data_IF_885688027617
#
_entry.id   IF_885688027617
#
_cell.length_a   1.000
_cell.length_b   1.000
_cell.length_c   1.000
_cell.angle_alpha   90.00
_cell.angle_beta   90.00
_cell.angle_gamma   90.00
#
_symmetry.space_group_name_H-M   'P 1'
#
loop_
_entity.id
_entity.type
_entity.pdbx_description
1 polymer ?
#
# COMPACT_ATOMS: atom_id res chain seq x y z
N UNK A 1 24.36 3.31 5.38
CA UNK A 1 23.92 2.73 4.86
C UNK A 1 23.13 1.12 5.11
N UNK A 2 21.72 1.13 4.83
CA UNK A 2 21.30 0.31 5.05
C UNK A 2 20.77 -0.78 4.48
N UNK A 3 20.69 -1.81 4.24
CA UNK A 3 20.02 -3.35 3.09
C UNK A 3 18.91 -3.37 3.33
N UNK A 4 17.94 -3.90 3.20
CA UNK A 4 16.99 -3.68 3.46
C UNK A 4 16.53 -5.31 2.68
N UNK A 5 16.43 -6.88 3.36
CA UNK A 5 16.41 -8.14 2.95
C UNK A 5 14.46 -8.07 2.59
N UNK A 6 14.15 -8.68 1.55
CA UNK A 6 13.01 -9.09 1.37
C UNK A 6 11.55 -8.31 1.45
N UNK A 7 12.23 -7.05 0.64
CA UNK A 7 11.36 -6.24 0.55
C UNK A 7 9.95 -6.60 -0.04
N UNK A 8 10.16 -7.22 -1.41
CA UNK A 8 9.12 -7.64 -2.49
C UNK A 8 8.15 -8.31 -2.01
N UNK A 9 8.35 -9.12 -0.72
CA UNK A 9 7.57 -9.98 -0.02
C UNK A 9 7.28 -9.02 1.62
N UNK A 10 7.25 -8.08 1.60
CA UNK A 10 7.31 -7.39 2.98
C UNK A 10 7.67 -7.54 4.21
N UNK A 11 8.85 -8.11 3.86
CA UNK A 11 9.92 -8.68 4.76
C UNK A 11 10.88 -7.01 5.21
N UNK A 12 11.45 -7.65 6.18
CA UNK A 12 13.10 -6.93 6.69
C UNK A 12 12.83 -5.68 7.44
N UNK A 13 12.03 -4.92 7.03
CA UNK A 13 11.48 -3.61 7.95
C UNK A 13 11.57 -3.80 9.47
N UNK A 14 10.73 -4.38 10.03
CA UNK A 14 10.84 -4.64 11.14
C UNK A 14 11.73 -5.13 12.11
N UNK A 15 13.27 -5.28 11.47
CA UNK A 15 14.65 -5.77 11.68
C UNK A 15 15.20 -4.32 11.61
N UNK A 16 15.48 -3.60 10.85
CA UNK A 16 15.73 -2.59 10.75
C UNK A 16 15.37 -1.73 11.64
N UNK A 17 13.70 -1.27 11.76
CA UNK A 17 12.98 -0.73 12.97
C UNK A 17 13.66 -1.12 14.50
N UNK A 18 13.97 -2.34 14.52
CA UNK A 18 14.15 -3.20 16.11
C UNK A 18 15.68 -2.27 16.08
N UNK A 19 15.97 -2.51 15.16
CA UNK A 19 18.19 -2.49 15.75
C UNK A 19 17.94 -0.57 15.52
N UNK A 20 17.05 -0.05 14.64
CA UNK A 20 17.45 1.55 15.38
C UNK A 20 16.86 1.44 16.66
N UNK A 21 15.98 1.04 17.19
CA UNK A 21 15.26 1.56 18.17
C UNK A 21 16.62 1.13 19.74
N UNK A 22 17.22 -0.15 19.25
CA UNK A 22 18.23 -0.59 20.11
C UNK A 22 19.57 0.38 20.51
N UNK A 23 19.89 1.08 18.81
CA UNK A 23 20.86 1.53 18.40
C UNK A 23 20.87 3.27 18.60
N UNK A 24 19.92 3.53 19.13
CA UNK A 24 19.75 5.33 19.04
C UNK A 24 18.95 5.65 17.47
N UNK A 25 18.93 5.14 16.90
CA UNK A 25 18.14 4.90 15.62
C UNK A 25 18.72 6.74 14.90
N UNK A 26 18.46 6.89 13.42
CA UNK A 26 18.79 7.94 12.27
C UNK A 26 17.56 9.12 13.02
N UNK A 27 18.22 10.51 12.84
CA UNK A 27 17.55 11.38 12.79
C UNK A 27 17.03 11.79 11.64
N UNK A 28 17.67 11.42 10.42
CA UNK A 28 16.88 11.32 8.99
C UNK A 28 17.06 10.25 8.26
N UNK A 29 16.26 9.09 6.94
CA UNK A 29 16.31 8.13 6.41
C UNK A 29 15.68 8.77 5.06
N UNK A 30 16.33 8.59 4.09
CA UNK A 30 16.15 8.47 2.64
C UNK A 30 16.32 7.39 1.83
N UNK A 31 15.23 7.04 0.88
CA UNK A 31 15.37 5.77 0.07
C UNK A 31 15.05 6.43 -1.58
N UNK A 32 16.11 6.10 -2.11
CA UNK A 32 15.42 5.79 -3.67
C UNK A 32 15.01 4.56 -4.43
N UNK A 33 13.83 4.89 -4.79
CA UNK A 33 13.31 3.68 -6.22
C UNK A 33 13.70 4.45 -7.27
N UNK A 34 14.25 3.06 -8.24
CA UNK A 34 14.46 3.34 -9.54
C UNK A 34 12.81 3.18 -10.01
N UNK A 35 12.70 3.91 -10.81
CA UNK A 35 11.39 3.96 -11.97
C UNK A 35 10.95 4.50 -13.55
N UNK A 36 10.41 3.28 -14.37
CA UNK A 36 10.85 3.39 -15.80
C UNK A 36 10.29 4.39 -16.33
N UNK A 37 8.86 4.86 -15.71
CA UNK A 37 7.77 6.01 -15.85
C UNK A 37 8.36 7.14 -15.85
N UNK A 38 9.50 7.52 -15.66
CA UNK A 38 10.26 8.86 -15.14
C UNK A 38 11.10 8.32 -16.17
N UNK A 39 11.70 9.77 -16.81
CA UNK A 39 12.18 9.76 -17.90
C UNK A 39 13.95 10.07 -17.19
N UNK A 40 14.51 8.94 -17.79
CA UNK A 40 16.33 9.32 -17.32
C UNK A 40 16.64 11.05 -17.40
N UNK A 41 17.55 10.54 -16.12
CA UNK A 41 17.69 12.01 -15.48
C UNK A 41 16.95 13.16 -15.11
N UNK A 42 15.93 12.03 -14.66
CA UNK A 42 14.95 12.90 -13.60
C UNK A 42 14.75 12.22 -12.41
N UNK A 43 14.24 13.15 -11.53
CA UNK A 43 13.55 12.71 -10.35
C UNK A 43 12.46 13.09 -9.42
N UNK A 44 11.43 12.19 -9.12
CA UNK A 44 10.61 12.81 -8.52
C UNK A 44 10.63 12.40 -6.88
N UNK A 45 10.93 13.76 -5.88
CA UNK A 45 10.80 13.88 -4.69
C UNK A 45 9.42 14.96 -4.40
N UNK A 46 8.40 14.13 -3.72
CA UNK A 46 7.22 15.21 -3.27
C UNK A 46 7.03 15.14 -1.63
N UNK A 47 6.47 16.28 -1.38
CA UNK A 47 6.22 15.84 0.01
C UNK A 47 4.90 14.93 0.27
N UNK A 48 4.40 14.45 1.36
CA UNK A 48 3.14 13.68 2.03
C UNK A 48 3.02 12.42 0.64
N UNK A 49 1.71 11.68 0.90
CA UNK A 49 1.58 10.51 0.52
C UNK A 49 2.32 10.26 -1.19
N UNK A 50 3.36 9.13 -0.84
CA UNK A 50 3.90 8.49 -2.36
C UNK A 50 3.59 7.15 -2.76
N UNK A 51 3.28 6.48 -1.86
CA UNK A 51 2.78 5.09 -1.86
C UNK A 51 1.72 4.83 -1.33
N UNK A 52 0.53 4.28 -1.70
CA UNK A 52 -0.31 3.51 -0.78
C UNK A 52 -0.16 2.66 0.09
N UNK A 53 -0.78 2.96 1.27
CA UNK A 53 -0.88 1.31 2.12
C UNK A 53 -2.19 0.62 2.19
N UNK A 54 -1.32 -0.66 2.41
CA UNK A 54 -2.29 -2.30 1.63
C UNK A 54 -2.69 -2.87 2.97
N UNK A 55 -3.63 -3.21 3.02
CA UNK A 55 -4.25 -4.01 3.99
C UNK A 55 -5.10 -5.02 3.43
N UNK A 56 -4.90 -6.53 4.17
CA UNK A 56 -6.39 -7.50 3.36
C UNK A 56 -6.96 -7.40 4.46
N UNK A 57 -8.28 -8.19 4.24
CA UNK A 57 -9.22 -8.75 5.55
C UNK A 57 -10.10 -9.57 5.05
N UNK A 58 -10.89 -10.39 5.77
CA UNK A 58 -11.54 -11.61 5.66
C UNK A 58 -12.33 -11.75 6.65
N UNK A 59 -13.77 -12.41 5.79
CA UNK A 59 -15.10 -12.02 6.46
C UNK A 59 -15.77 -13.96 6.62
N UNK A 60 -15.49 -14.36 7.49
CA UNK A 60 -16.34 -15.58 7.81
C UNK A 60 -17.65 -15.18 7.67
N UNK A 61 -18.28 -16.08 7.66
CA UNK A 61 -19.72 -15.43 7.95
C UNK A 61 -20.27 -17.77 7.76
N UNK A 62 -21.02 -17.17 8.78
CA UNK A 62 -21.45 -18.71 9.71
C UNK A 62 -22.84 -18.77 9.68
N UNK A 63 -23.86 -19.61 9.06
CA UNK A 63 -24.85 -19.79 9.08
C UNK A 63 -25.87 -21.71 9.57
N UNK A 64 -26.80 -21.84 8.95
CA UNK A 64 -26.76 -23.30 9.43
C UNK A 64 -27.66 -23.75 7.72
N UNK A 65 -26.58 -25.20 7.54
CA UNK A 65 -27.50 -26.04 5.96
C UNK A 65 -28.15 -26.17 6.03
N UNK A 66 -28.91 -26.42 4.62
CA UNK A 66 -30.24 -27.74 4.92
C UNK A 66 -30.65 -27.91 3.59
N UNK A 67 -31.40 -28.61 3.30
CA UNK A 67 -31.84 -28.85 1.68
C UNK A 67 -32.29 -27.70 1.23
N UNK A 68 -32.25 -27.83 -0.30
CA UNK A 68 -32.41 -26.79 -1.20
C UNK A 68 -33.65 -26.35 -1.16
N UNK A 69 -34.38 -27.36 -1.07
CA UNK A 69 -36.31 -27.26 -1.31
C UNK A 69 -36.72 -27.00 0.16
N UNK A 70 -35.87 -26.89 1.10
CA UNK A 70 -36.86 -26.19 2.55
C UNK A 70 -35.50 -24.78 2.99
N UNK A 71 -35.50 -23.71 2.53
CA UNK A 71 -34.75 -22.85 2.78
C UNK A 71 -35.70 -22.02 4.19
N UNK A 72 -36.51 -22.41 4.47
CA UNK A 72 -37.12 -22.05 5.76
C UNK A 72 -36.60 -22.67 7.09
N UNK A 73 -35.93 -24.10 6.63
CA UNK A 73 -35.08 -24.59 7.40
C UNK A 73 -34.23 -24.20 7.80
N UNK A 74 -33.21 -23.51 7.28
CA UNK A 74 -31.99 -23.02 6.99
C UNK A 74 -31.57 -21.97 7.28
N UNK A 75 -30.08 -21.28 7.64
CA UNK A 75 -30.12 -19.76 7.60
C UNK A 75 -28.69 -19.84 6.36
N UNK A 76 -28.93 -19.60 5.28
CA UNK A 76 -28.45 -19.49 4.42
C UNK A 76 -27.00 -18.49 4.40
N UNK A 77 -25.58 -19.17 4.46
CA UNK A 77 -24.73 -17.70 4.47
C UNK A 77 -24.51 -17.61 2.89
N UNK A 78 -24.64 -17.88 2.08
CA UNK A 78 -24.33 -17.05 0.75
C UNK A 78 -24.99 -16.15 0.21
N UNK A 79 -26.25 -16.02 0.92
CA UNK A 79 -26.89 -14.37 0.37
C UNK A 79 -26.02 -13.38 1.29
N UNK A 80 -26.14 -13.09 2.09
CA UNK A 80 -25.16 -12.07 3.33
C UNK A 80 -23.75 -12.10 2.26
N UNK A 81 -22.85 -13.13 1.56
CA UNK A 81 -22.14 -13.03 1.69
C UNK A 81 -21.93 -12.11 -0.03
N UNK A 82 -23.06 -12.87 -0.67
CA UNK A 82 -23.01 -11.66 -1.60
C UNK A 82 -23.41 -10.29 -1.70
N UNK A 83 -24.42 -10.11 -0.48
CA UNK A 83 -24.81 -8.48 -0.16
C UNK A 83 -23.29 -8.21 0.40
N UNK A 84 -22.66 -8.47 1.18
CA UNK A 84 -21.34 -8.20 1.59
C UNK A 84 -20.08 -7.42 0.75
N UNK A 85 -20.25 -7.74 -0.06
CA UNK A 85 -19.42 -7.75 -1.36
C UNK A 85 -20.23 -6.72 -2.36
N UNK A 86 -21.30 -6.39 -2.25
CA UNK A 86 -21.27 -5.65 -3.43
C UNK A 86 -21.50 -4.48 -2.06
N UNK A 87 -21.58 -3.99 -0.93
CA UNK A 87 -21.84 -3.23 0.37
C UNK A 87 -20.12 -2.55 0.63
N UNK A 88 -19.29 -3.47 0.43
CA UNK A 88 -17.94 -3.14 0.43
C UNK A 88 -16.89 -2.19 -0.35
N UNK A 89 -17.78 -2.68 -1.67
CA UNK A 89 -17.14 -1.96 -2.93
C UNK A 89 -17.70 -0.67 -3.15
N UNK A 90 -18.72 -0.10 -2.35
CA UNK A 90 -19.39 1.23 -2.23
C UNK A 90 -18.45 1.77 -1.41
N UNK A 91 -18.05 1.25 -0.77
CA UNK A 91 -17.18 2.25 0.24
C UNK A 91 -16.32 3.53 -0.11
N UNK A 92 -15.52 3.03 -0.98
CA UNK A 92 -14.98 4.20 -1.73
C UNK A 92 -15.78 5.71 -1.85
N UNK A 93 -16.72 5.27 -2.84
CA UNK A 93 -17.65 6.32 -3.12
C UNK A 93 -18.73 6.83 -2.08
N UNK A 94 -19.15 6.37 -1.30
CA UNK A 94 -19.87 6.99 -0.07
C UNK A 94 -19.55 6.61 1.08
N UNK A 95 -17.88 6.96 1.41
CA UNK A 95 -17.48 7.25 2.88
C UNK A 95 -16.43 7.44 3.04
N UNK A 96 -15.86 7.21 1.85
CA UNK A 96 -14.42 8.05 2.21
C UNK A 96 -14.45 9.84 1.30
N UNK A 97 -13.69 10.37 1.50
CA UNK A 97 -13.59 11.95 1.01
C UNK A 97 -13.04 11.64 -0.43
N UNK A 98 -14.21 12.24 -1.55
CA UNK A 98 -13.73 12.48 -2.76
C UNK A 98 -12.75 13.05 -3.27
N UNK A 99 -12.09 14.05 -2.35
CA UNK A 99 -10.33 14.15 -2.45
C UNK A 99 -9.30 13.29 -1.82
N UNK A 100 -10.13 11.91 -1.33
CA UNK A 100 -9.05 10.60 -0.63
C UNK A 100 -8.65 9.67 -1.81
N UNK A 101 -7.89 8.97 -2.25
CA UNK A 101 -7.74 8.14 -3.05
C UNK A 101 -7.91 6.92 -2.08
N UNK A 102 -8.68 5.95 -2.60
CA UNK A 102 -9.11 4.50 -1.95
C UNK A 102 -9.43 3.81 -3.18
N UNK A 103 -9.11 2.32 -2.73
CA UNK A 103 -9.89 1.30 -3.42
C UNK A 103 -9.98 0.32 -2.70
N UNK A 104 -11.22 -0.58 -2.41
CA UNK A 104 -11.81 -1.40 -1.67
C UNK A 104 -12.45 -2.81 -2.62
N UNK A 105 -11.97 -3.88 -2.44
CA UNK A 105 -11.96 -4.31 -3.39
C UNK A 105 -12.44 -5.80 -2.98
N UNK A 106 -13.20 -7.08 -3.29
CA UNK A 106 -13.18 -8.17 -2.88
C UNK A 106 -12.83 -8.97 -4.25
N UNK A 107 -11.41 -10.23 -3.99
CA UNK A 107 -10.86 -10.82 -4.40
C UNK A 107 -11.40 -12.65 -4.65
N UNK A 108 -12.17 -12.68 -3.52
CA UNK A 108 -13.01 -14.28 -3.74
C UNK A 108 -14.12 -14.04 -2.81
N UNK A 109 -15.00 -15.05 -3.00
CA UNK A 109 -15.81 -15.43 -2.56
C UNK A 109 -16.12 -16.86 -2.11
N UNK A 110 -15.81 -17.77 -1.27
CA UNK A 110 -16.08 -19.63 -1.20
C UNK A 110 -17.80 -19.40 -0.33
N UNK A 111 -18.23 -20.45 -0.95
CA UNK A 111 -19.61 -21.52 -0.29
C UNK A 111 -20.33 -21.86 -1.01
N UNK A 112 -20.53 -23.03 -0.28
CA UNK A 112 -21.39 -24.49 -0.49
C UNK A 112 -20.61 -25.48 -1.47
N UNK A 113 -21.12 -26.12 -2.12
CA UNK A 113 -20.34 -27.10 -2.80
C UNK A 113 -21.08 -27.47 -4.21
N UNK A 114 -20.56 -28.34 -5.34
CA UNK A 114 -21.12 -28.28 -6.17
C UNK A 114 -22.39 -28.84 -6.78
N UNK A 115 -23.07 -29.62 -5.27
CA UNK A 115 -24.01 -30.01 -5.41
C UNK A 115 -25.64 -29.40 -5.03
N UNK A 116 -26.54 -28.65 -5.96
CA UNK A 116 -27.24 -27.80 -6.39
C UNK A 116 -28.42 -27.89 -5.61
N UNK A 117 -28.48 -28.91 -4.41
CA UNK A 117 -29.82 -29.04 -3.62
C UNK A 117 -29.58 -28.75 -2.11
N UNK A 118 -28.41 -28.60 -1.95
CA UNK A 118 -27.44 -28.22 -0.35
C UNK A 118 -27.59 -26.73 -0.02
N UNK A 119 -27.84 -26.29 0.85
CA UNK A 119 -27.27 -24.84 1.38
C UNK A 119 -26.07 -25.20 2.42
N UNK A 120 -25.29 -24.15 2.19
CA UNK A 120 -24.06 -24.85 3.16
C UNK A 120 -24.19 -24.37 4.09
N UNK A 121 -23.36 -24.41 5.41
CA UNK A 121 -23.24 -23.89 7.18
C UNK A 121 -22.36 -22.68 7.08
N UNK A 122 -21.96 -22.40 6.16
CA UNK A 122 -20.49 -21.20 5.87
C UNK A 122 -20.38 -20.79 4.49
N UNK A 123 -19.73 -19.31 4.38
CA UNK A 123 -19.53 -18.63 3.34
C UNK A 123 -18.32 -17.84 4.19
N UNK A 124 -17.06 -17.75 2.81
CA UNK A 124 -16.28 -16.59 3.29
C UNK A 124 -16.13 -15.57 1.94
N UNK A 125 -15.42 -14.14 2.60
CA UNK A 125 -15.50 -13.55 1.26
C UNK A 125 -13.96 -13.07 2.16
N UNK A 126 -12.60 -12.79 0.97
CA UNK A 126 -11.58 -12.13 1.10
C UNK A 126 -11.13 -10.83 0.07
N UNK A 127 -10.39 -10.22 0.47
CA UNK A 127 -10.16 -8.84 0.10
C UNK A 127 -9.13 -8.01 0.56
N UNK A 128 -9.22 -6.88 -0.14
CA UNK A 128 -7.98 -6.04 0.44
C UNK A 128 -8.62 -4.70 0.11
N UNK A 129 -8.15 -3.29 0.27
CA UNK A 129 -8.08 -2.21 0.53
C UNK A 129 -6.61 -1.30 0.32
N UNK A 130 -6.71 0.05 -0.09
CA UNK A 130 -5.38 0.75 -0.69
C UNK A 130 -5.81 2.23 -0.10
N UNK A 131 -5.17 2.50 0.29
CA UNK A 131 -5.52 4.35 1.28
C UNK A 131 -3.71 4.68 1.51
N UNK A 132 -4.00 6.44 1.36
CA UNK A 132 -2.90 6.71 1.65
C UNK A 132 -2.68 7.61 2.65
N UNK A 133 -3.61 7.87 4.29
CA UNK A 133 -3.52 7.70 5.36
C UNK A 133 -4.03 6.96 6.42
N UNK A 134 -3.43 7.64 7.26
CA UNK A 134 -3.43 5.93 8.33
C UNK A 134 -4.92 6.06 8.97
N UNK A 135 -4.92 7.73 9.03
CA UNK A 135 -6.81 7.65 9.05
C UNK A 135 -7.86 7.47 8.45
N UNK A 136 -7.41 7.23 6.98
CA UNK A 136 -8.27 6.78 6.01
C UNK A 136 -8.50 5.18 6.15
N UNK A 137 -7.44 4.61 6.01
CA UNK A 137 -7.03 2.86 6.56
C UNK A 137 -7.87 2.40 7.46
N UNK A 138 -7.67 3.21 8.43
CA UNK A 138 -8.51 2.76 9.89
C UNK A 138 -9.91 2.99 9.51
N UNK A 139 -10.44 3.86 9.19
CA UNK A 139 -11.75 4.51 8.66
C UNK A 139 -12.24 3.08 8.29
N UNK A 140 -11.70 3.36 6.96
CA UNK A 140 -12.25 1.50 6.10
C UNK A 140 -12.81 0.42 6.31
N UNK A 141 -11.45 -0.02 6.95
CA UNK A 141 -11.90 -1.38 8.01
C UNK A 141 -12.88 -1.48 8.97
N UNK A 142 -12.82 0.09 9.44
CA UNK A 142 -14.38 -0.03 10.90
C UNK A 142 -15.22 0.12 10.04
N UNK A 143 -15.58 0.45 8.35
CA UNK A 143 -16.88 0.88 7.88
C UNK A 143 -16.64 -0.79 7.05
N UNK A 144 -16.12 -1.57 6.63
CA UNK A 144 -15.84 -2.93 6.49
C UNK A 144 -16.60 -3.59 7.58
N UNK A 145 -15.86 -3.42 8.70
CA UNK A 145 -16.47 -4.27 9.94
C UNK A 145 -18.54 -4.20 10.29
N UNK A 146 -18.48 -2.89 10.49
CA UNK A 146 -19.49 -2.23 10.60
C UNK A 146 -21.21 -2.95 9.33
N UNK A 147 -20.61 -2.70 8.05
CA UNK A 147 -21.30 -3.25 6.97
C UNK A 147 -21.31 -4.40 7.27
N UNK A 148 -20.07 -5.64 7.26
CA UNK A 148 -20.54 -6.80 7.24
C UNK A 148 -21.62 -7.55 8.54
N UNK A 149 -21.02 -6.67 9.58
CA UNK A 149 -21.71 -7.52 11.00
C UNK A 149 -23.39 -6.76 10.93
N UNK A 150 -23.71 -5.32 9.98
CA UNK A 150 -25.18 -4.91 9.73
C UNK A 150 -25.99 -6.10 8.76
N UNK A 151 -25.23 -6.47 7.74
CA UNK A 151 -25.83 -7.54 6.66
C UNK A 151 -26.04 -8.78 7.73
N UNK A 152 -24.97 -9.24 8.41
CA UNK A 152 -24.99 -10.68 9.15
C UNK A 152 -26.45 -10.69 10.50
N UNK A 153 -26.83 -9.18 10.58
CA UNK A 153 -28.09 -9.29 11.58
C UNK A 153 -29.13 -9.59 10.81
N UNK A 154 -29.09 -8.47 9.24
CA UNK A 154 -30.48 -8.53 8.10
C UNK A 154 -30.59 -9.84 8.22
N UNK A 155 -29.44 -11.01 7.73
CA UNK A 155 -29.78 -12.39 7.24
C UNK A 155 -29.64 -13.46 8.74
N UNK A 156 -29.27 -13.37 9.78
CA UNK A 156 -29.60 -13.89 10.87
C UNK A 156 -28.73 -15.05 11.13
N UNK A 157 -27.20 -14.29 10.53
CA UNK A 157 -26.14 -14.79 10.39
C UNK A 157 -25.25 -14.68 11.04
N UNK A 158 -23.91 -15.26 11.79
CA UNK A 158 -22.85 -14.64 12.66
C UNK A 158 -21.93 -14.69 11.95
N UNK A 159 -21.04 -13.01 11.45
CA UNK A 159 -20.23 -12.44 10.89
C UNK A 159 -19.00 -12.47 11.52
N UNK A 160 -17.39 -12.88 11.26
CA UNK A 160 -16.05 -12.54 11.50
C UNK A 160 -15.93 -11.51 11.21
N UNK A 161 -15.37 -10.99 11.24
CA UNK A 161 -14.35 -9.95 10.69
C UNK A 161 -13.18 -9.86 10.94
N UNK A 162 -12.22 -10.52 10.43
CA UNK A 162 -10.70 -10.33 10.96
C UNK A 162 -9.89 -9.46 9.78
N UNK A 163 -8.90 -8.54 10.35
CA UNK A 163 -8.03 -7.84 9.65
C UNK A 163 -6.52 -8.98 9.16
N UNK A 164 -6.07 -9.07 8.11
CA UNK A 164 -4.82 -10.52 8.11
C UNK A 164 -3.94 -9.14 7.55
N UNK A 165 -3.71 -8.62 8.28
CA UNK A 165 -2.34 -7.68 7.95
C UNK A 165 -1.93 -6.84 6.92
N UNK A 166 -0.86 -6.19 6.39
CA UNK A 166 -0.76 -4.83 5.52
C UNK A 166 0.41 -4.31 6.02
N UNK A 167 1.19 -2.94 4.93
CA UNK A 167 1.95 -2.11 5.55
C UNK A 167 1.31 -0.85 4.77
N UNK A 168 1.36 0.04 5.95
CA UNK A 168 1.43 1.29 5.83
C UNK A 168 1.77 2.17 4.25
N UNK A 169 1.26 3.59 4.26
CA UNK A 169 1.44 4.14 3.21
C UNK A 169 2.75 4.87 3.45
N UNK A 170 3.61 5.23 2.50
CA UNK A 170 4.61 5.79 2.58
C UNK A 170 4.33 6.97 2.11
N UNK A 171 4.78 7.95 3.21
CA UNK A 171 4.07 9.48 3.55
C UNK A 171 5.66 10.03 3.94
N UNK A 172 5.80 11.21 2.93
CA UNK A 172 7.40 12.03 3.15
C UNK A 172 7.43 13.46 3.88
N UNK A 173 7.89 13.62 4.70
CA UNK A 173 8.16 14.73 5.71
C UNK A 173 8.83 15.92 4.70
N UNK A 174 7.61 17.05 4.78
CA UNK A 174 7.73 18.26 4.12
C UNK A 174 9.42 18.44 4.15
N UNK A 175 9.67 18.99 5.22
CA UNK A 175 11.26 19.57 5.24
C UNK A 175 12.16 18.68 5.03
N UNK A 176 12.10 17.46 5.24
CA UNK A 176 12.99 16.42 4.73
C UNK A 176 12.93 16.78 2.88
N UNK A 177 12.21 16.74 2.35
CA UNK A 177 11.50 16.80 0.67
C UNK A 177 12.28 18.62 0.59
N UNK A 178 12.04 19.47 1.06
CA UNK A 178 12.18 20.91 0.65
C UNK A 178 13.57 20.66 0.64
N UNK A 179 14.85 20.23 1.44
CA UNK A 179 15.91 20.20 1.53
C UNK A 179 16.30 19.04 0.53
N UNK A 180 15.70 18.20 -0.27
CA UNK A 180 15.96 17.14 -1.07
C UNK A 180 15.84 17.97 -2.53
N UNK A 181 14.99 18.85 -2.55
CA UNK A 181 14.74 20.19 -3.73
C UNK A 181 15.60 21.05 -4.06
N UNK A 182 16.42 21.80 -2.99
CA UNK A 182 16.92 22.30 -3.23
C UNK A 182 18.70 21.72 -3.53
N UNK A 183 19.12 20.49 -3.15
CA UNK A 183 20.15 19.82 -3.42
C UNK A 183 20.36 19.46 -4.67
N UNK A 184 18.56 18.85 -5.69
CA UNK A 184 18.56 18.06 -6.88
C UNK A 184 19.10 19.46 -7.85
N UNK A 185 18.74 20.60 -8.02
CA UNK A 185 18.76 21.90 -8.07
C UNK A 185 20.60 22.19 -8.09
N UNK A 186 21.58 21.62 -7.63
CA UNK A 186 22.74 21.68 -7.82
C UNK A 186 23.49 20.38 -8.35
N UNK A 187 22.54 19.39 -8.95
CA UNK A 187 23.35 18.46 -9.63
C UNK A 187 23.27 18.51 -10.74
N UNK A 188 24.85 18.69 -12.01
CA UNK A 188 24.41 18.49 -13.25
C UNK A 188 23.73 17.27 -13.81
N UNK A 189 22.98 17.31 -14.69
CA UNK A 189 22.45 16.44 -15.46
C UNK A 189 20.80 15.56 -14.17
N UNK A 190 20.76 16.22 -13.37
CA UNK A 190 19.54 15.76 -12.53
C UNK A 190 18.26 16.83 -12.76
N UNK A 191 17.57 16.29 -12.91
CA UNK A 191 16.56 17.53 -13.12
C UNK A 191 15.28 16.88 -12.31
N UNK A 192 14.77 18.35 -11.58
CA UNK A 192 13.09 17.65 -10.86
C UNK A 192 12.12 17.28 -11.60
N UNK A 193 11.01 16.34 -11.30
CA UNK A 193 9.72 16.01 -12.08
C UNK A 193 8.76 15.68 -10.81
N UNK A 194 7.55 15.79 -11.31
CA UNK A 194 6.74 15.68 -10.48
C UNK A 194 6.24 14.18 -10.98
N UNK A 195 5.84 13.25 -10.16
CA UNK A 195 5.14 11.72 -10.58
C UNK A 195 4.05 11.89 -9.55
N UNK A 196 2.70 11.44 -9.82
CA UNK A 196 1.70 11.31 -9.03
C UNK A 196 1.65 10.18 -8.12
N UNK A 197 1.23 10.02 -6.96
CA UNK A 197 1.34 9.07 -5.83
C UNK A 197 0.67 7.74 -6.67
N UNK A 198 1.46 6.90 -5.81
CA UNK A 198 0.75 5.43 -6.76
C UNK A 198 0.40 4.34 -6.03
N UNK A 199 -0.59 3.68 -6.05
CA UNK A 199 -1.57 2.56 -5.37
C UNK A 199 -0.37 1.06 -5.23
N UNK A 200 0.92 1.13 -5.78
CA UNK A 200 1.68 0.42 -5.27
C UNK A 200 2.02 0.68 -3.81
N UNK A 201 2.78 -0.51 -3.27
CA UNK A 201 3.18 -0.33 -1.89
C UNK A 201 4.68 -0.58 -1.39
N UNK A 202 5.62 -0.25 -0.24
CA UNK A 202 6.71 -0.40 -0.36
C UNK A 202 7.16 -0.20 1.50
N UNK A 203 7.59 -1.11 2.14
CA UNK A 203 7.81 -1.68 3.10
C UNK A 203 8.45 -0.39 4.52
N UNK A 204 9.06 0.37 3.37
CA UNK A 204 9.66 1.71 3.71
C UNK A 204 8.58 2.53 4.75
N UNK A 205 7.02 2.40 4.00
CA UNK A 205 6.26 3.02 4.62
C UNK A 205 6.33 2.66 6.20
N UNK A 206 6.39 1.78 6.50
CA UNK A 206 6.43 1.25 8.11
C UNK A 206 7.83 1.57 8.83
N UNK A 207 8.99 2.48 8.41
CA UNK A 207 9.90 2.89 9.20
C UNK A 207 9.72 4.06 8.80
N UNK A 208 9.02 4.85 8.01
CA UNK A 208 8.82 6.65 7.91
C UNK A 208 7.49 6.92 8.72
N UNK A 209 6.93 5.71 10.05
CA UNK A 209 6.19 6.25 10.70
C UNK A 209 6.67 6.21 12.26
N UNK A 210 7.95 5.88 11.99
CA UNK A 210 9.13 6.16 13.51
C UNK A 210 9.97 7.07 12.94
N UNK A 211 10.13 7.19 12.05
CA UNK A 211 11.89 7.89 11.67
C UNK A 211 10.76 8.92 10.37
N UNK A 212 11.64 10.61 10.42
CA UNK A 212 11.77 11.39 9.68
C UNK A 212 12.42 11.15 8.12
N UNK A 213 11.40 11.35 7.31
CA UNK A 213 12.46 11.10 5.73
C UNK A 213 11.91 11.26 4.66
N UNK A 214 12.29 10.32 3.54
CA UNK A 214 11.37 10.58 2.36
C UNK A 214 11.83 9.25 1.49
N UNK A 215 10.79 9.14 0.16
CA UNK A 215 11.22 7.96 -0.28
C UNK A 215 10.84 8.89 -1.94
N UNK A 216 11.78 8.68 -2.54
CA UNK A 216 11.85 9.52 -4.37
C UNK A 216 12.06 8.38 -5.53
N UNK A 217 11.92 8.51 -6.40
CA UNK A 217 11.59 8.01 -7.65
C UNK A 217 12.99 8.17 -8.83
N UNK A 218 13.84 8.00 -8.46
CA UNK A 218 14.70 8.09 -9.67
C UNK A 218 14.23 7.67 -11.11
N UNK A 219 14.58 8.61 -11.79
CA UNK A 219 13.54 8.04 -13.47
C UNK A 219 14.97 7.30 -14.25
N UNK A 220 14.22 5.94 -14.72
CA UNK A 220 15.51 5.00 -15.63
C UNK A 220 14.95 4.90 -16.35
N UNK A 221 13.29 5.28 -17.19
CA UNK A 221 13.34 5.17 -18.45
C UNK A 221 13.96 5.91 -19.52
N UNK A 222 13.85 5.13 -20.55
CA UNK A 222 14.64 5.69 -22.08
C UNK A 222 13.87 5.51 -23.62
N UNK A 223 13.59 6.35 -23.67
CA UNK A 223 12.85 5.60 -25.40
C UNK A 223 13.92 5.13 -26.48
N UNK A 224 14.69 6.25 -26.30
CA UNK A 224 15.90 5.75 -27.69
C UNK A 224 16.19 4.70 -27.44
N UNK A 225 16.98 4.24 -25.85
CA UNK A 225 17.68 2.77 -25.77
C UNK A 225 16.49 1.48 -25.60
N UNK A 226 14.88 2.10 -25.68
CA UNK A 226 13.76 0.59 -25.54
C UNK A 226 13.74 0.63 -24.52
N UNK A 227 13.98 1.23 -23.19
CA UNK A 227 13.45 1.20 -22.10
C UNK A 227 12.15 2.20 -21.64
N UNK A 228 11.27 1.05 -21.94
CA UNK A 228 9.57 1.24 -22.13
C UNK A 228 8.95 0.80 -21.37
N UNK A 229 9.10 -0.53 -20.43
CA UNK A 229 8.69 -1.35 -20.05
C UNK A 229 8.45 -0.92 -18.31
N UNK A 230 7.48 -1.39 -17.79
CA UNK A 230 7.19 -0.91 -16.19
C UNK A 230 7.41 -1.80 -14.93
N UNK A 231 8.00 -1.43 -13.85
CA UNK A 231 7.78 -2.46 -12.61
C UNK A 231 7.27 -3.77 -13.12
N UNK A 232 8.12 -5.09 -12.78
CA UNK A 232 7.27 -6.20 -12.86
C UNK A 232 7.16 -6.57 -14.01
N UNK A 233 7.44 -6.00 -15.47
CA UNK A 233 7.28 -6.87 -16.55
C UNK A 233 8.43 -7.38 -17.09
N UNK A 234 8.03 -8.59 -17.71
CA UNK A 234 9.14 -9.61 -18.09
C UNK A 234 10.32 -9.29 -18.74
N UNK A 235 9.66 -7.46 -19.39
CA UNK A 235 11.11 -6.69 -20.09
C UNK A 235 11.48 -6.10 -19.47
N UNK A 236 11.26 -5.89 -18.48
CA UNK A 236 11.92 -4.24 -17.70
C UNK A 236 13.39 -4.69 -17.60
N UNK A 237 14.05 -3.11 -17.92
CA UNK A 237 15.09 -2.69 -17.90
C UNK A 237 15.27 -1.21 -17.45
N UNK A 238 16.50 -0.38 -17.39
CA UNK A 238 16.74 0.40 -16.48
C UNK A 238 18.04 1.20 -17.06
N UNK A 239 17.95 2.20 -17.20
CA UNK A 239 18.96 3.58 -18.16
C UNK A 239 19.83 3.44 -16.76
N UNK A 240 21.02 2.40 -16.72
CA UNK A 240 21.82 2.06 -16.02
C UNK A 240 22.99 3.79 -15.92
N UNK A 241 23.12 4.51 -16.90
CA UNK A 241 23.59 5.99 -16.96
C UNK A 241 22.93 6.99 -15.96
N UNK A 242 21.98 6.57 -15.16
CA UNK A 242 21.52 7.67 -14.21
C UNK A 242 21.91 7.04 -12.72
N UNK A 243 22.00 5.91 -12.69
CA UNK A 243 22.23 5.58 -11.37
C UNK A 243 23.08 6.28 -10.53
N UNK A 244 24.78 7.24 -11.13
CA UNK A 244 25.33 7.46 -10.85
C UNK A 244 24.46 9.17 -10.36
N UNK A 245 23.86 9.43 -10.69
CA UNK A 245 22.95 10.79 -10.35
C UNK A 245 21.71 10.56 -9.04
N UNK A 246 21.89 9.26 -9.08
CA UNK A 246 20.89 8.69 -7.83
C UNK A 246 22.13 9.11 -6.18
N UNK A 247 23.29 8.57 -6.71
CA UNK A 247 24.29 7.85 -5.58
C UNK A 247 24.43 9.30 -5.28
N UNK A 248 24.95 10.17 -6.30
CA UNK A 248 25.49 11.54 -5.78
C UNK A 248 24.53 12.67 -5.17
N UNK A 249 23.07 12.34 -5.14
CA UNK A 249 21.63 12.91 -5.30
C UNK A 249 21.84 12.44 -3.60
N UNK A 250 22.31 11.57 -3.50
CA UNK A 250 21.51 10.68 -1.57
C UNK A 250 23.11 11.05 -0.66
N UNK A 251 24.54 10.80 -1.23
CA UNK A 251 25.51 11.37 -0.54
C UNK A 251 25.34 12.43 -0.54
N UNK A 252 25.25 13.58 -1.35
CA UNK A 252 24.95 15.35 -1.28
C UNK A 252 23.82 15.61 -0.15
N UNK A 253 22.78 14.43 -0.31
CA UNK A 253 21.74 14.89 0.77
C UNK A 253 22.35 14.52 2.43
N UNK A 254 22.89 13.33 2.21
CA UNK A 254 23.85 13.33 3.89
C UNK A 254 24.40 14.12 4.36
N UNK A 255 25.63 14.46 3.56
CA UNK A 255 26.58 15.73 3.64
C UNK A 255 25.32 16.70 3.96
N UNK A 256 25.05 17.15 3.22
CA UNK A 256 24.21 19.07 3.73
C UNK A 256 23.30 18.56 4.76
N UNK A 257 22.85 17.66 5.21
CA UNK A 257 22.18 17.13 6.38
C UNK A 257 22.72 17.22 7.66
N UNK A 258 23.87 16.53 7.56
CA UNK A 258 25.14 16.36 8.66
C UNK A 258 25.78 18.14 9.05
N UNK A 259 26.10 18.77 7.70
CA UNK A 259 26.39 20.05 8.05
C UNK A 259 25.38 21.06 8.96
N UNK A 260 24.01 20.88 8.21
CA UNK A 260 23.09 21.95 8.66
C UNK A 260 22.71 21.61 10.47
N UNK A 261 23.43 20.29 10.98
CA UNK A 261 22.89 19.61 12.60
C UNK A 261 23.96 19.75 13.13
N UNK A 262 25.47 19.65 12.68
CA UNK A 262 26.89 20.02 13.80
C UNK A 262 27.07 21.83 13.90
N UNK A 263 26.07 22.65 13.01
CA UNK A 263 26.38 24.06 13.59
C UNK A 263 25.22 24.55 14.90
#
# INVERSE_FOLDING_TARGET
LVFQAAEEVGGGHKEIIQYFKENGGPDRLIATHVWSNIEAGKISVEPGPRMAGGSGWRIDITGRGGHGSRPDQSIDPIKPACDIVLKVSSIPVNHVSVLEQCVVHACAIHGGTTIGNIIPNSAEVIGGYRYFTKESGKKVFDIIKQMSNGVGQVYGVDVKVTHTGGIGPVINDEEAVKMAKEIVSNIDGLELDSYEPICASDCYGEILKEYSGFYCYLGVGNKEKGIIYAQHHPKYNIDEDTLKLGCEFMAKYAVEFLNKNNN
#
